data_IF_676115983120
#
_entry.id   IF_676115983120
#
_cell.length_a   1.000
_cell.length_b   1.000
_cell.length_c   1.000
_cell.angle_alpha   90.00
_cell.angle_beta   90.00
_cell.angle_gamma   90.00
#
_symmetry.space_group_name_H-M   'P 1'
#
loop_
_entity.id
_entity.type
_entity.pdbx_description
1 polymer ?
#
# COMPACT_ATOMS: atom_id res chain seq x y z
N UNK A 1 -14.41 5.54 8.36
CA UNK A 1 -13.41 4.17 8.53
C UNK A 1 -12.21 4.62 8.18
N UNK A 2 -11.09 4.72 8.94
CA UNK A 2 -9.52 4.64 8.48
C UNK A 2 -8.96 3.50 8.32
N UNK A 3 -7.80 3.10 7.83
CA UNK A 3 -7.00 2.18 7.75
C UNK A 3 -5.52 2.48 6.87
N UNK A 4 -4.74 1.67 7.02
CA UNK A 4 -3.27 1.67 6.48
C UNK A 4 -3.23 0.74 5.85
N UNK A 5 -2.24 0.78 4.67
CA UNK A 5 -1.17 -0.31 4.08
C UNK A 5 -0.08 -0.17 4.38
N UNK A 6 0.54 -1.73 4.41
CA UNK A 6 1.82 -1.87 4.49
C UNK A 6 2.26 -1.88 3.16
N UNK A 7 3.20 -1.52 2.84
CA UNK A 7 4.07 -1.51 1.59
C UNK A 7 5.98 -0.97 1.94
N UNK A 8 6.50 -1.86 0.59
CA UNK A 8 7.50 -1.78 0.43
C UNK A 8 8.16 -1.71 -1.07
N UNK A 9 9.41 -1.44 -0.60
CA UNK A 9 9.63 -1.10 -2.75
C UNK A 9 10.12 -2.64 -2.96
N UNK A 10 10.72 -3.03 -3.96
CA UNK A 10 10.36 -4.41 -4.68
C UNK A 10 12.17 -4.21 -4.42
N UNK A 11 12.76 -5.62 -3.84
CA UNK A 11 13.83 -5.99 -3.81
C UNK A 11 14.73 -5.49 -2.44
N UNK A 12 13.59 -4.25 -1.89
CA UNK A 12 14.38 -3.97 -0.28
C UNK A 12 13.38 -5.04 0.60
N UNK A 13 14.02 -4.75 1.90
CA UNK A 13 13.98 -6.26 3.02
C UNK A 13 12.67 -5.34 3.55
N UNK A 14 11.93 -6.46 4.12
CA UNK A 14 10.47 -5.96 5.13
C UNK A 14 11.07 -4.96 6.12
N UNK A 15 12.19 -4.77 6.39
CA UNK A 15 12.21 -3.61 7.92
C UNK A 15 12.51 -2.60 7.27
N UNK A 16 12.41 -2.31 5.84
CA UNK A 16 12.18 -0.98 4.91
C UNK A 16 10.58 -0.57 4.32
N UNK A 17 9.84 -1.44 5.30
CA UNK A 17 8.69 -1.13 5.12
C UNK A 17 7.95 0.07 5.29
N UNK A 18 6.79 0.41 4.99
CA UNK A 18 6.27 1.98 5.37
C UNK A 18 4.56 1.96 5.43
N UNK A 19 4.60 2.54 6.20
CA UNK A 19 2.30 2.51 6.23
C UNK A 19 1.83 3.64 5.77
N UNK A 20 1.03 3.66 4.77
CA UNK A 20 0.37 4.66 4.32
C UNK A 20 -1.53 5.18 4.79
N UNK A 21 -1.98 6.19 5.40
CA UNK A 21 -2.67 6.21 6.13
C UNK A 21 -4.07 6.53 4.95
N UNK A 22 -5.21 5.85 4.95
CA UNK A 22 -6.15 6.43 4.23
C UNK A 22 -7.39 6.50 4.76
N UNK A 23 -7.78 7.49 5.07
CA UNK A 23 -9.28 7.70 5.59
C UNK A 23 -10.45 7.76 4.21
N UNK A 24 -11.01 6.32 4.18
CA UNK A 24 -11.97 5.82 3.16
C UNK A 24 -12.94 4.70 3.69
N UNK A 25 -13.89 4.69 3.59
CA UNK A 25 -14.76 3.76 4.06
C UNK A 25 -14.60 2.44 2.89
N UNK A 26 -13.68 1.46 2.96
CA UNK A 26 -13.30 0.10 2.28
C UNK A 26 -14.09 -0.86 2.96
N UNK A 27 -14.89 -1.79 1.98
CA UNK A 27 -15.12 -2.90 2.17
C UNK A 27 -13.95 -4.21 2.78
N UNK A 28 -13.35 -4.46 1.81
CA UNK A 28 -11.68 -5.00 2.05
C UNK A 28 -10.57 -4.07 1.90
N UNK A 29 -10.07 -3.61 2.91
CA UNK A 29 -8.61 -3.05 2.71
C UNK A 29 -7.83 -3.34 2.59
N UNK A 30 -7.72 -4.40 2.41
CA UNK A 30 -6.48 -5.41 1.60
C UNK A 30 -6.47 -5.18 0.14
N UNK A 31 -7.90 -5.75 -0.70
CA UNK A 31 -8.27 -5.63 -1.76
C UNK A 31 -7.86 -4.32 -2.78
N UNK A 32 -8.32 -3.53 -1.87
CA UNK A 32 -7.96 -1.75 -2.00
C UNK A 32 -6.25 -1.12 -2.04
N UNK A 33 -5.67 -2.08 -0.76
CA UNK A 33 -4.45 -1.53 -0.86
C UNK A 33 -3.67 -2.59 -1.80
N UNK A 34 -3.85 -3.64 -2.59
CA UNK A 34 -3.58 -4.14 -4.07
C UNK A 34 -3.42 -3.59 -5.00
N UNK A 35 -4.35 -2.72 -5.07
CA UNK A 35 -5.46 -1.57 -6.15
C UNK A 35 -4.31 -0.62 -6.13
N UNK A 36 -4.23 -0.50 -4.88
CA UNK A 36 -3.75 1.10 -4.56
C UNK A 36 -2.01 0.97 -5.34
N UNK A 37 -1.31 -0.51 -4.71
CA UNK A 37 0.44 -0.55 -4.98
C UNK A 37 -0.05 -0.86 -6.82
N UNK A 38 -0.62 -1.69 -7.22
CA UNK A 38 -0.89 -1.99 -8.78
C UNK A 38 -1.20 -0.43 -9.93
N UNK A 39 -1.93 0.38 -9.26
CA UNK A 39 -2.25 1.85 -10.01
C UNK A 39 -0.77 2.62 -9.63
N UNK A 40 -0.24 2.50 -8.92
CA UNK A 40 0.95 3.16 -8.62
C UNK A 40 2.29 2.88 -9.38
N UNK A 41 2.36 1.80 -9.23
CA UNK A 41 3.28 1.07 -10.38
C UNK A 41 2.59 1.04 -11.81
N UNK A 42 1.80 0.99 -12.20
CA UNK A 42 1.42 1.54 -13.46
C UNK A 42 1.98 3.13 -13.91
N UNK A 43 1.44 3.91 -12.94
CA UNK A 43 2.19 5.38 -13.26
C UNK A 43 3.29 5.57 -12.51
N UNK A 44 4.35 4.81 -12.30
CA UNK A 44 5.64 4.97 -11.96
C UNK A 44 6.65 5.65 -13.09
N UNK A 45 7.40 6.64 -12.98
CA UNK A 45 8.23 6.99 -13.44
C UNK A 45 9.54 6.20 -14.09
N UNK A 46 10.31 6.13 -14.94
CA UNK A 46 12.00 5.37 -15.27
C UNK A 46 12.42 5.64 -13.61
N UNK A 47 12.40 6.41 -13.24
CA UNK A 47 13.49 6.36 -12.50
C UNK A 47 13.20 5.81 -10.62
N UNK A 48 12.08 5.80 -10.43
CA UNK A 48 11.27 5.42 -9.14
C UNK A 48 11.33 3.70 -9.48
N UNK A 49 11.30 3.09 -8.12
CA UNK A 49 11.74 1.98 -8.01
C UNK A 49 9.89 1.58 -7.43
N UNK A 50 9.52 0.25 -7.97
CA UNK A 50 8.00 -0.34 -8.14
C UNK A 50 7.98 -1.01 -6.50
N UNK A 51 6.85 -0.88 -6.05
CA UNK A 51 6.48 -1.04 -4.64
C UNK A 51 5.53 -2.34 -4.70
N UNK A 52 5.16 -3.18 -3.34
CA UNK A 52 5.16 -4.49 -2.99
C UNK A 52 4.24 -4.44 -2.09
N UNK A 53 2.56 -5.00 -1.99
CA UNK A 53 1.73 -4.65 -0.91
C UNK A 53 2.07 -5.96 0.07
N UNK A 54 2.19 -5.86 1.57
CA UNK A 54 2.51 -6.43 2.42
C UNK A 54 1.42 -6.37 2.77
N UNK A 55 0.20 -5.73 3.65
CA UNK A 55 -0.91 -6.12 4.55
C UNK A 55 -1.32 -4.57 4.66
N UNK A 56 -2.91 -5.14 5.22
CA UNK A 56 -3.78 -3.86 5.54
C UNK A 56 -4.11 -4.06 7.28
N UNK A 57 -4.79 -3.27 7.56
CA UNK A 57 -5.20 -3.24 9.05
C UNK A 57 -6.43 -1.82 8.74
N UNK A 58 -7.08 -1.76 9.68
CA UNK A 58 -8.33 -1.16 10.47
C UNK A 58 -7.94 -0.43 11.19
N UNK A 59 -7.77 1.22 11.32
CA UNK A 59 -7.69 1.64 12.48
C UNK A 59 -8.82 1.80 12.96
N UNK A 60 -9.94 2.24 12.77
CA UNK A 60 -11.02 2.93 13.03
C UNK A 60 -12.25 2.51 12.12
N UNK A 61 -13.38 1.84 13.02
CA UNK A 61 -14.60 1.17 12.04
C UNK A 61 -15.73 2.82 12.73
#
# INVERSE_FOLDING_TARGET
MEFVIKVKKIGEPDSQSWEEKYDKDVEDPNDYGRNIVAYFNATLNSYEKPREFISSRIIKK
#
